data_IF_324430505847
#
_entry.id   IF_324430505847
#
_cell.length_a   1.000
_cell.length_b   1.000
_cell.length_c   1.000
_cell.angle_alpha   90.00
_cell.angle_beta   90.00
_cell.angle_gamma   90.00
#
_symmetry.space_group_name_H-M   'P 1'
#
loop_
_entity.id
_entity.type
_entity.pdbx_description
1 polymer ?
#
# COMPACT_ATOMS: atom_id res chain seq x y z
N UNK A 1 14.08 -21.20 9.27
CA UNK A 1 14.02 -19.89 8.49
C UNK A 1 12.65 -20.17 8.41
N UNK A 2 12.62 -18.75 7.06
CA UNK A 2 10.96 -18.34 6.55
C UNK A 2 11.31 -18.26 5.32
N UNK A 3 10.72 -18.33 3.75
CA UNK A 3 10.81 -17.63 2.88
C UNK A 3 10.05 -17.69 2.15
N UNK A 4 9.84 -16.44 0.87
CA UNK A 4 8.87 -16.07 -0.22
C UNK A 4 9.31 -16.23 -1.44
N UNK A 5 9.09 -17.83 -1.88
CA UNK A 5 9.84 -17.84 -3.19
C UNK A 5 9.14 -17.03 -4.36
N UNK A 6 7.67 -16.67 -4.45
CA UNK A 6 7.14 -15.94 -5.25
C UNK A 6 7.61 -14.33 -5.12
N UNK A 7 7.84 -13.91 -4.01
CA UNK A 7 8.35 -12.55 -4.00
C UNK A 7 8.82 -11.30 -4.75
N UNK A 8 8.33 -10.82 -5.51
CA UNK A 8 8.29 -9.71 -7.07
C UNK A 8 8.08 -10.79 -8.06
N UNK A 9 7.02 -11.52 -8.31
CA UNK A 9 6.37 -12.54 -9.25
C UNK A 9 5.14 -12.41 -9.20
N UNK A 10 4.98 -12.10 -7.81
CA UNK A 10 3.37 -12.20 -7.29
C UNK A 10 2.82 -10.94 -6.79
N UNK A 11 2.03 -10.10 -7.78
CA UNK A 11 1.81 -8.94 -6.98
C UNK A 11 2.82 -8.20 -7.21
N UNK A 12 2.23 -6.61 -7.04
CA UNK A 12 2.64 -5.60 -7.53
C UNK A 12 3.14 -4.80 -5.92
N UNK A 13 3.94 -3.69 -5.96
CA UNK A 13 4.84 -3.08 -4.69
C UNK A 13 4.05 -3.11 -3.27
N UNK A 14 2.67 -3.26 -3.57
CA UNK A 14 1.66 -2.88 -2.39
C UNK A 14 1.60 -4.65 -1.63
N UNK A 15 1.14 -5.08 -2.44
CA UNK A 15 0.89 -6.64 -2.70
C UNK A 15 2.33 -7.32 -1.64
N UNK A 16 3.28 -7.53 -2.19
CA UNK A 16 4.85 -7.82 -2.48
C UNK A 16 5.46 -6.98 -0.86
N UNK A 17 4.91 -5.63 -0.32
CA UNK A 17 4.82 -5.39 1.32
C UNK A 17 4.57 -5.62 1.94
N UNK A 18 3.46 -6.60 1.73
CA UNK A 18 2.31 -7.17 3.02
C UNK A 18 3.37 -9.00 2.67
N UNK A 19 3.25 -8.99 1.72
CA UNK A 19 3.91 -10.61 1.48
C UNK A 19 5.09 -10.87 2.53
N UNK A 20 6.01 -9.36 2.83
CA UNK A 20 7.56 -9.12 3.04
C UNK A 20 7.32 -8.83 4.68
N UNK A 21 6.13 -7.82 4.65
CA UNK A 21 5.79 -7.75 6.07
C UNK A 21 5.48 -8.83 7.06
N UNK A 22 4.16 -9.92 6.41
CA UNK A 22 4.06 -11.33 7.38
C UNK A 22 5.13 -11.78 7.14
N UNK A 23 6.21 -12.25 6.30
CA UNK A 23 6.91 -13.20 6.62
C UNK A 23 8.44 -12.26 7.64
N UNK A 24 9.01 -11.54 7.54
CA UNK A 24 9.56 -10.74 8.48
C UNK A 24 8.69 -11.03 9.99
N UNK A 25 7.71 -11.09 10.37
CA UNK A 25 6.76 -10.94 11.23
C UNK A 25 6.69 -12.61 11.84
N UNK A 26 6.60 -13.34 11.10
CA UNK A 26 6.67 -14.68 11.40
C UNK A 26 8.43 -14.84 12.21
N UNK A 27 8.97 -14.52 10.94
CA UNK A 27 10.80 -14.56 11.24
C UNK A 27 10.90 -14.18 12.80
N UNK A 28 10.31 -12.98 12.96
CA UNK A 28 10.54 -12.01 14.44
C UNK A 28 9.80 -13.18 15.85
N UNK A 29 8.54 -13.46 15.67
CA UNK A 29 7.66 -13.94 16.34
C UNK A 29 8.47 -15.55 16.71
N UNK A 30 8.90 -16.45 15.75
CA UNK A 30 10.00 -17.61 16.03
C UNK A 30 11.29 -17.32 16.03
N UNK A 31 11.71 -16.19 16.30
CA UNK A 31 13.39 -16.06 16.82
C UNK A 31 13.58 -16.18 15.60
N UNK A 32 13.37 -16.50 14.46
CA UNK A 32 14.37 -16.96 13.59
C UNK A 32 14.34 -16.25 12.00
N UNK A 33 15.06 -16.21 10.86
CA UNK A 33 15.69 -15.61 10.01
C UNK A 33 14.67 -15.47 8.90
N UNK A 34 14.40 -14.03 8.20
CA UNK A 34 13.42 -14.27 6.87
C UNK A 34 14.62 -14.55 5.98
N UNK A 35 14.06 -14.75 4.65
CA UNK A 35 14.87 -14.85 3.53
C UNK A 35 14.47 -14.29 1.92
N UNK A 36 14.91 -13.35 1.43
CA UNK A 36 14.32 -13.49 0.37
C UNK A 36 15.21 -13.84 -0.81
N UNK A 37 14.38 -14.11 -2.24
CA UNK A 37 15.04 -14.61 -3.52
C UNK A 37 15.86 -13.80 -3.95
N UNK A 38 17.30 -14.41 -4.24
CA UNK A 38 18.87 -14.08 -4.56
C UNK A 38 18.17 -13.29 -5.84
N UNK A 39 17.36 -13.82 -6.88
CA UNK A 39 16.94 -12.70 -7.98
C UNK A 39 15.82 -11.93 -7.66
N UNK A 40 15.44 -11.29 -6.53
CA UNK A 40 14.51 -10.81 -6.32
C UNK A 40 14.32 -9.36 -7.32
N UNK A 41 15.35 -8.70 -7.11
CA UNK A 41 15.15 -7.24 -7.63
C UNK A 41 15.44 -7.37 -9.41
N UNK A 42 15.45 -8.36 -10.17
CA UNK A 42 15.04 -8.58 -11.17
C UNK A 42 13.73 -9.37 -11.49
N UNK A 43 13.15 -9.58 -10.95
CA UNK A 43 11.65 -10.37 -11.37
C UNK A 43 11.02 -9.16 -11.52
N UNK A 44 9.73 -9.45 -12.13
CA UNK A 44 9.12 -8.69 -12.86
C UNK A 44 7.71 -9.16 -12.55
N UNK A 45 6.46 -7.98 -12.34
CA UNK A 45 4.96 -8.36 -12.01
C UNK A 45 4.16 -7.85 -12.88
N UNK A 46 3.26 -7.94 -13.95
CA UNK A 46 2.83 -7.07 -14.68
C UNK A 46 3.53 -5.89 -15.49
N UNK A 47 5.22 -7.02 -15.71
CA UNK A 47 6.23 -5.59 -16.56
C UNK A 47 6.32 -4.89 -15.60
N UNK A 48 6.21 -4.87 -14.71
CA UNK A 48 6.63 -3.73 -13.41
C UNK A 48 7.93 -4.46 -12.59
N UNK A 49 9.06 -3.93 -12.21
CA UNK A 49 10.23 -4.71 -11.74
C UNK A 49 9.71 -4.48 -10.28
N UNK A 50 10.67 -5.25 -9.54
CA UNK A 50 10.30 -5.60 -8.26
C UNK A 50 10.81 -3.66 -7.44
N UNK A 51 10.46 -3.37 -6.31
CA UNK A 51 10.83 -2.00 -6.11
C UNK A 51 10.80 -2.32 -4.64
N UNK A 52 10.97 -2.96 -3.93
CA UNK A 52 11.40 -3.40 -2.78
C UNK A 52 13.18 -3.19 -2.26
N UNK A 53 13.53 -2.92 -3.11
CA UNK A 53 15.22 -2.09 -3.12
C UNK A 53 15.33 -0.67 -2.55
N UNK A 54 14.23 0.17 -2.64
CA UNK A 54 14.03 1.34 -2.49
C UNK A 54 13.85 1.96 -1.03
N UNK A 55 14.16 0.24 -0.26
CA UNK A 55 13.37 0.41 1.10
C UNK A 55 14.97 0.01 1.93
N UNK A 56 15.26 0.33 3.35
CA UNK A 56 16.61 0.25 4.15
C UNK A 56 15.91 -1.45 4.80
N UNK A 57 15.87 -2.44 4.21
CA UNK A 57 15.47 -3.41 4.17
C UNK A 57 17.17 -4.70 4.29
N UNK A 58 17.25 -5.02 5.42
CA UNK A 58 18.92 -5.69 5.70
C UNK A 58 18.14 -7.04 5.81
N UNK A 59 17.39 -7.68 4.68
CA UNK A 59 17.01 -9.34 4.84
C UNK A 59 18.29 -10.11 3.73
N UNK A 60 18.43 -10.57 4.57
CA UNK A 60 19.56 -11.83 3.57
C UNK A 60 18.75 -12.72 2.46
N UNK A 61 19.42 -12.82 1.33
CA UNK A 61 19.12 -13.73 0.31
C UNK A 61 19.30 -14.90 0.12
N UNK A 62 18.76 -16.04 -0.63
CA UNK A 62 19.00 -17.27 -0.77
C UNK A 62 18.17 -17.66 -2.37
N UNK A 63 19.14 -18.51 -2.98
CA UNK A 63 18.68 -19.16 -3.89
C UNK A 63 17.27 -20.09 -3.71
N UNK A 64 16.20 -19.64 -4.57
CA UNK A 64 15.23 -20.63 -4.06
C UNK A 64 15.03 -22.41 -4.37
N UNK A 65 15.51 -22.62 -4.64
CA UNK A 65 16.47 -23.65 -5.20
C UNK A 65 16.57 -24.92 -4.08
N UNK A 66 17.68 -23.92 -3.08
CA UNK A 66 17.55 -24.84 -1.48
C UNK A 66 16.64 -24.47 -0.76
N UNK A 67 15.20 -24.00 -0.96
CA UNK A 67 14.40 -23.99 0.12
C UNK A 67 13.42 -24.96 -0.16
N UNK A 68 13.58 -25.41 -1.23
CA UNK A 68 12.20 -26.83 -2.16
C UNK A 68 12.13 -28.31 -0.96
N UNK A 69 13.01 -28.53 -0.13
CA UNK A 69 12.85 -29.32 0.96
C UNK A 69 12.02 -28.84 2.28
N UNK A 70 11.44 -27.02 2.36
CA UNK A 70 10.43 -26.99 3.54
C UNK A 70 9.55 -26.75 3.36
N UNK A 71 8.12 -27.43 4.02
CA UNK A 71 7.03 -26.98 4.40
C UNK A 71 6.46 -25.80 3.38
N UNK A 72 5.31 -25.84 2.77
CA UNK A 72 4.39 -24.75 2.53
C UNK A 72 3.52 -24.49 2.99
N UNK A 73 3.12 -23.56 3.68
CA UNK A 73 2.18 -22.87 3.94
C UNK A 73 1.64 -21.84 2.81
N UNK A 74 0.44 -21.96 2.44
CA UNK A 74 -0.24 -21.78 1.42
C UNK A 74 -1.91 -20.95 2.24
N UNK A 75 -1.64 -19.50 2.59
CA UNK A 75 -2.75 -18.80 2.57
C UNK A 75 -3.99 -19.35 1.96
N UNK A 76 -5.52 -19.13 2.68
CA UNK A 76 -6.20 -19.35 2.24
C UNK A 76 -6.69 -18.31 1.06
N UNK A 77 -7.93 -19.23 0.41
CA UNK A 77 -8.41 -18.26 -0.57
C UNK A 77 -9.37 -17.15 -1.03
N UNK A 78 -9.87 -16.67 0.57
CA UNK A 78 -11.07 -15.85 1.28
C UNK A 78 -9.88 -14.98 1.72
N UNK A 79 -8.64 -14.76 1.68
CA UNK A 79 -7.83 -13.96 2.46
C UNK A 79 -8.24 -12.58 2.52
N UNK A 80 -8.85 -11.78 1.73
CA UNK A 80 -10.18 -10.84 1.94
C UNK A 80 -10.96 -10.38 3.21
N UNK A 81 -11.78 -11.97 3.08
CA UNK A 81 -13.03 -11.96 4.19
C UNK A 81 -12.89 -12.24 5.08
N UNK A 82 -11.26 -13.19 5.44
CA UNK A 82 -11.22 -14.36 6.30
C UNK A 82 -10.03 -14.26 6.88
N UNK A 83 -9.10 -13.56 7.83
CA UNK A 83 -7.56 -14.06 8.43
C UNK A 83 -7.63 -15.47 8.78
N UNK A 84 -6.39 -15.96 7.92
CA UNK A 84 -6.23 -17.09 8.13
C UNK A 84 -5.09 -17.18 9.59
N UNK A 85 -5.96 -17.85 10.59
CA UNK A 85 -5.71 -18.10 11.87
C UNK A 85 -4.00 -19.08 11.75
N UNK A 86 -4.59 -20.13 11.03
CA UNK A 86 -3.44 -21.33 11.19
C UNK A 86 -2.09 -20.55 11.29
N UNK A 87 -1.74 -19.17 10.48
CA UNK A 87 -0.44 -18.20 10.22
C UNK A 87 0.41 -17.60 11.36
N UNK A 88 -0.53 -18.28 12.80
CA UNK A 88 0.22 -17.80 14.20
C UNK A 88 0.11 -18.88 14.41
N UNK A 89 0.12 -20.21 14.08
CA UNK A 89 0.09 -21.17 14.66
C UNK A 89 2.03 -22.00 13.90
N UNK A 90 2.40 -21.13 13.02
CA UNK A 90 3.05 -21.94 12.23
C UNK A 90 4.60 -21.79 13.49
N UNK A 91 5.54 -22.74 13.52
CA UNK A 91 6.95 -23.05 14.22
C UNK A 91 7.97 -23.85 13.07
N UNK A 92 8.74 -24.35 13.36
CA UNK A 92 9.87 -23.99 12.66
C UNK A 92 10.07 -23.73 11.23
N UNK A 93 10.79 -23.99 10.08
CA UNK A 93 11.04 -23.35 9.15
C UNK A 93 10.05 -23.39 7.96
N UNK A 94 9.81 -22.61 7.06
CA UNK A 94 8.41 -22.81 6.25
C UNK A 94 8.87 -22.22 5.19
N UNK A 95 8.06 -22.60 3.79
CA UNK A 95 7.91 -21.45 2.82
C UNK A 95 6.31 -21.00 2.64
N UNK A 96 6.21 -19.64 2.74
CA UNK A 96 5.34 -18.90 2.48
C UNK A 96 4.59 -19.05 1.25
N UNK A 97 3.01 -18.84 1.12
CA UNK A 97 2.85 -18.35 -0.40
C UNK A 97 1.30 -17.74 0.12
N UNK A 98 0.83 -16.55 -0.04
CA UNK A 98 -0.11 -15.77 0.03
C UNK A 98 -0.33 -14.50 -0.16
N UNK A 99 -1.38 -13.59 0.09
CA UNK A 99 -1.50 -12.22 0.22
C UNK A 99 -0.79 -11.39 1.28
N UNK A 100 -1.30 -12.31 2.14
CA UNK A 100 -1.44 -11.44 3.52
C UNK A 100 -1.75 -9.98 3.55
N UNK A 101 -2.95 -10.01 2.94
CA UNK A 101 -3.50 -8.34 3.32
C UNK A 101 -4.11 -7.52 4.46
N UNK A 102 -3.42 -7.60 5.77
CA UNK A 102 -4.10 -7.45 6.83
C UNK A 102 -2.58 -6.99 7.62
N UNK A 103 -2.85 -5.93 8.23
CA UNK A 103 -2.04 -5.63 9.43
C UNK A 103 -2.40 -6.86 10.56
N UNK A 104 -3.07 -7.44 10.87
CA UNK A 104 -3.34 -8.34 11.98
C UNK A 104 -2.52 -9.65 11.69
N UNK A 105 -1.71 -9.86 10.56
CA UNK A 105 -0.31 -10.32 10.55
C UNK A 105 0.77 -10.23 10.82
N UNK A 106 0.87 -8.89 11.14
CA UNK A 106 2.33 -8.28 11.64
C UNK A 106 1.95 -7.25 12.86
N UNK A 107 1.16 -6.88 13.20
CA UNK A 107 0.83 -6.28 14.08
C UNK A 107 1.71 -5.39 15.29
N UNK A 108 2.14 -6.68 15.93
CA UNK A 108 2.73 -7.49 17.28
C UNK A 108 3.99 -6.54 16.64
N UNK A 109 4.40 -6.35 15.70
CA UNK A 109 6.05 -6.15 15.33
C UNK A 109 6.37 -4.88 14.62
N UNK A 110 4.86 -3.65 14.25
CA UNK A 110 4.60 -2.61 13.95
C UNK A 110 5.77 -1.74 13.65
N UNK A 111 6.19 -1.75 14.61
CA UNK A 111 7.95 -1.10 14.71
C UNK A 111 8.87 -1.58 13.60
N UNK A 112 9.15 -2.83 13.54
CA UNK A 112 9.72 -3.00 13.15
C UNK A 112 9.76 -3.50 11.50
N UNK A 113 8.47 -3.71 11.22
CA UNK A 113 7.80 -3.43 9.51
C UNK A 113 7.79 -1.84 9.38
N UNK A 114 7.57 -1.04 10.28
CA UNK A 114 7.33 0.46 9.56
C UNK A 114 9.24 0.70 9.61
N UNK A 115 9.80 0.49 10.52
CA UNK A 115 11.64 0.67 10.26
C UNK A 115 12.05 0.38 8.69
N UNK A 116 11.58 -1.36 8.70
CA UNK A 116 12.11 -2.21 7.28
C UNK A 116 11.32 -0.88 5.88
N UNK A 117 10.32 -0.85 5.62
CA UNK A 117 9.88 0.15 5.02
C UNK A 117 10.51 1.67 5.32
N UNK A 118 11.84 1.83 5.67
CA UNK A 118 12.38 3.68 5.50
C UNK A 118 12.82 3.48 4.25
N UNK A 119 12.05 4.42 3.43
CA UNK A 119 12.71 4.74 1.94
C UNK A 119 14.04 5.39 1.96
N UNK A 120 14.91 4.89 0.96
CA UNK A 120 16.64 5.23 0.55
C UNK A 120 16.27 6.96 0.43
N UNK A 121 17.25 7.40 0.76
CA UNK A 121 17.54 9.18 0.94
C UNK A 121 16.98 9.78 -0.41
N UNK A 122 17.48 9.05 -1.82
CA UNK A 122 16.78 9.59 -2.74
C UNK A 122 15.58 9.71 -3.17
N UNK A 123 14.89 8.56 -2.27
CA UNK A 123 13.33 8.49 -2.84
C UNK A 123 12.64 9.47 -1.72
N UNK A 124 13.01 9.42 -0.40
CA UNK A 124 12.85 10.64 0.86
C UNK A 124 12.66 11.60 0.46
N UNK A 125 14.02 12.32 -0.18
CA UNK A 125 13.99 13.54 -0.36
C UNK A 125 13.47 14.24 -1.49
N UNK A 126 13.46 13.46 -2.52
CA UNK A 126 11.94 13.45 -3.64
C UNK A 126 11.07 14.07 -2.65
N UNK A 127 10.57 13.06 -1.89
CA UNK A 127 8.92 13.57 -1.52
C UNK A 127 8.94 14.77 -0.66
N UNK A 128 9.77 15.13 0.27
CA UNK A 128 9.85 16.40 0.87
C UNK A 128 10.10 17.02 0.31
N UNK A 129 10.92 17.52 -1.18
CA UNK A 129 10.76 18.25 -1.72
C UNK A 129 9.75 18.93 -2.73
N UNK A 130 9.11 17.98 -2.75
CA UNK A 130 8.00 18.07 -3.51
C UNK A 130 6.41 18.72 -2.50
N UNK A 131 6.49 18.11 -1.16
CA UNK A 131 5.17 18.54 -0.27
C UNK A 131 5.78 20.29 -0.37
N UNK A 132 7.52 20.13 0.15
CA UNK A 132 7.72 21.66 0.50
C UNK A 132 7.43 22.65 -0.66
N UNK A 133 7.44 22.25 -2.02
CA UNK A 133 6.65 23.47 -3.06
C UNK A 133 5.21 23.44 -2.76
N UNK A 134 4.58 22.39 -2.32
CA UNK A 134 3.45 22.65 -2.44
C UNK A 134 2.79 23.50 -1.22
N UNK A 135 3.49 23.33 -0.16
CA UNK A 135 3.37 24.28 1.32
C UNK A 135 3.83 25.44 0.83
N UNK A 136 4.48 25.85 0.27
CA UNK A 136 5.25 26.99 -0.36
C UNK A 136 4.25 27.79 -0.90
N UNK A 137 3.13 27.15 -1.83
CA UNK A 137 2.26 27.33 -2.70
C UNK A 137 0.92 27.92 -1.59
N UNK A 138 0.71 26.81 -0.91
CA UNK A 138 -0.60 26.90 -0.01
C UNK A 138 -0.04 26.97 1.48
N UNK A 139 0.36 28.54 1.80
CA UNK A 139 1.03 28.11 3.14
C UNK A 139 -0.25 28.06 4.93
N UNK A 140 0.19 27.68 5.68
CA UNK A 140 -0.53 26.84 6.74
C UNK A 140 -2.08 26.38 5.90
N UNK A 141 -1.60 25.74 5.06
CA UNK A 141 -2.38 24.58 4.78
C UNK A 141 -1.79 23.37 5.04
N UNK A 142 -3.33 22.11 5.81
CA UNK A 142 -2.53 20.83 5.59
C UNK A 142 -3.13 20.05 4.83
N UNK A 143 -2.31 19.00 4.08
CA UNK A 143 -2.21 18.20 3.05
C UNK A 143 -3.20 16.95 2.95
N UNK A 144 -4.20 17.06 2.58
CA UNK A 144 -5.22 15.50 2.21
C UNK A 144 -4.70 15.11 1.28
N UNK A 145 -4.05 13.55 1.39
CA UNK A 145 -3.99 12.77 0.37
C UNK A 145 -5.33 12.22 -0.32
N UNK A 146 -5.15 12.21 -1.36
CA UNK A 146 -6.59 11.44 -1.86
C UNK A 146 -6.10 10.48 -2.95
N UNK A 147 -5.77 9.01 -2.49
CA UNK A 147 -5.43 8.19 -3.25
C UNK A 147 -6.69 7.40 -3.94
N UNK A 148 -6.76 7.65 -5.38
CA UNK A 148 -8.10 6.86 -6.22
C UNK A 148 -7.19 6.44 -6.92
N UNK A 149 -7.51 5.05 -7.00
CA UNK A 149 -7.21 4.02 -7.94
C UNK A 149 -8.21 3.53 -8.89
N UNK A 150 -7.00 4.41 -10.51
CA UNK A 150 -8.34 3.97 -11.25
C UNK A 150 -8.04 2.27 -12.36
N UNK A 151 -6.98 3.17 -13.22
CA UNK A 151 -6.36 2.50 -14.17
C UNK A 151 -7.40 0.85 -14.04
N UNK A 152 -6.43 0.26 -13.87
CA UNK A 152 -6.86 -1.55 -14.14
C UNK A 152 -8.29 -1.84 -12.94
N UNK A 153 -8.81 -0.66 -12.47
CA UNK A 153 -10.07 -1.06 -11.68
C UNK A 153 -11.07 -0.46 -12.47
N UNK A 154 -11.08 0.51 -13.61
CA UNK A 154 -12.01 0.99 -14.77
C UNK A 154 -13.00 -0.43 -14.93
N UNK A 155 -12.38 -1.58 -15.27
CA UNK A 155 -12.92 -2.55 -15.84
C UNK A 155 -13.86 -3.64 -14.93
N UNK A 156 -12.64 -3.48 -13.64
CA UNK A 156 -13.34 -4.58 -13.06
C UNK A 156 -14.31 -4.11 -11.77
N UNK A 157 -14.21 -3.52 -11.75
CA UNK A 157 -14.61 -2.22 -10.24
C UNK A 157 -15.66 -1.13 -10.43
N UNK A 158 -16.64 -1.42 -11.70
CA UNK A 158 -17.34 -0.12 -12.14
C UNK A 158 -18.08 0.51 -11.45
N UNK A 159 -17.82 1.22 -10.39
CA UNK A 159 -19.11 2.11 -9.70
C UNK A 159 -18.39 3.45 -9.61
N UNK A 160 -17.56 3.81 -10.73
CA UNK A 160 -16.96 5.51 -10.25
C UNK A 160 -17.80 6.18 -9.76
N UNK A 161 -19.07 6.40 -9.78
CA UNK A 161 -20.23 7.09 -8.99
C UNK A 161 -20.02 6.59 -7.75
N UNK A 162 -20.09 5.84 -7.20
CA UNK A 162 -20.02 5.48 -5.49
C UNK A 162 -18.54 5.77 -5.03
N UNK A 163 -17.64 5.90 -6.03
CA UNK A 163 -16.59 6.56 -5.05
C UNK A 163 -16.06 8.16 -5.03
N UNK A 164 -16.59 8.57 -6.38
CA UNK A 164 -16.55 9.85 -6.14
C UNK A 164 -17.72 10.36 -4.97
N UNK A 165 -18.84 9.77 -4.37
CA UNK A 165 -20.04 10.14 -3.45
C UNK A 165 -18.95 9.90 -2.31
N UNK A 166 -18.59 8.51 -2.11
CA UNK A 166 -17.50 8.48 -0.67
C UNK A 166 -16.80 9.48 -0.77
N UNK A 167 -15.84 10.15 -1.88
CA UNK A 167 -14.61 11.36 -1.70
C UNK A 167 -15.45 12.16 -1.32
N UNK A 168 -16.69 12.79 -2.19
CA UNK A 168 -17.53 14.05 -1.39
C UNK A 168 -17.75 14.22 -0.11
N UNK A 169 -18.57 12.97 0.34
CA UNK A 169 -18.49 12.69 1.53
C UNK A 169 -17.61 12.45 2.52
N UNK A 170 -16.27 12.03 3.09
CA UNK A 170 -15.23 11.93 3.29
C UNK A 170 -14.43 13.42 3.46
N UNK A 171 -14.70 14.15 2.85
CA UNK A 171 -14.40 15.51 2.15
C UNK A 171 -15.00 16.27 3.56
N UNK A 172 -16.50 16.54 2.80
CA UNK A 172 -17.66 17.25 3.56
C UNK A 172 -17.59 16.53 5.36
N UNK A 173 -17.61 15.51 5.76
CA UNK A 173 -17.22 15.06 6.93
C UNK A 173 -16.04 15.47 8.14
N UNK A 174 -15.14 15.13 7.21
CA UNK A 174 -13.67 14.45 8.12
C UNK A 174 -12.83 15.99 7.82
N UNK A 175 -13.21 16.96 6.58
CA UNK A 175 -12.24 17.89 5.96
C UNK A 175 -12.62 19.24 5.53
N UNK A 176 -13.98 19.92 6.04
CA UNK A 176 -14.84 20.66 5.76
C UNK A 176 -14.36 21.91 6.06
N UNK A 177 -12.83 22.45 6.70
CA UNK A 177 -12.40 23.26 6.48
C UNK A 177 -11.60 23.89 5.98
N UNK A 178 -11.63 25.22 5.36
CA UNK A 178 -10.38 25.69 4.42
C UNK A 178 -9.29 26.11 4.94
N UNK A 179 -8.51 25.28 6.11
CA UNK A 179 -7.42 25.07 6.27
C UNK A 179 -6.60 23.94 5.47
N UNK A 180 -7.75 22.82 4.92
CA UNK A 180 -7.26 21.77 4.28
C UNK A 180 -7.11 22.42 2.77
N UNK A 181 -5.85 21.49 2.02
CA UNK A 181 -5.73 20.98 0.37
C UNK A 181 -5.83 19.56 -0.35
N UNK A 182 -6.08 19.57 -1.33
CA UNK A 182 -6.24 17.74 -1.23
C UNK A 182 -5.32 17.96 -3.00
N UNK A 183 -4.44 16.64 -2.15
CA UNK A 183 -3.32 16.04 -3.50
C UNK A 183 -3.75 14.77 -3.66
N UNK A 184 -4.40 14.63 -4.93
CA UNK A 184 -4.87 13.25 -5.59
C UNK A 184 -3.91 12.40 -6.20
N UNK A 185 -4.00 11.82 -5.94
CA UNK A 185 -2.90 10.14 -6.25
C UNK A 185 -3.83 9.22 -7.20
N UNK A 186 -3.72 9.01 -8.82
CA UNK A 186 -4.29 8.58 -8.93
C UNK A 186 -3.47 7.63 -10.38
N UNK A 187 -3.94 6.70 -11.31
CA UNK A 187 -3.10 6.21 -12.62
C UNK A 187 -3.35 4.61 -12.48
N UNK A 188 -3.25 4.09 -13.36
CA UNK A 188 -3.05 2.89 -13.57
C UNK A 188 -2.16 2.08 -14.43
N UNK A 189 -2.22 1.23 -14.58
CA UNK A 189 -1.47 0.00 -15.27
C UNK A 189 -0.87 0.26 -16.79
N UNK A 190 -0.15 0.97 -17.45
CA UNK A 190 0.20 1.48 -18.44
C UNK A 190 0.07 0.52 -19.61
N UNK A 191 0.36 -0.68 -19.15
CA UNK A 191 0.84 -1.92 -19.87
C UNK A 191 -0.61 -2.64 -20.50
N UNK A 192 -1.96 -2.39 -19.58
CA UNK A 192 -3.54 -2.12 -20.40
C UNK A 192 -3.77 -1.65 -20.90
N UNK A 193 -3.01 -0.80 -21.61
CA UNK A 193 -3.26 0.30 -22.70
C UNK A 193 -4.08 1.77 -21.75
N UNK A 194 -4.12 1.58 -20.65
CA UNK A 194 -4.40 2.57 -19.94
C UNK A 194 -3.81 3.84 -19.46
N UNK A 195 -3.94 4.92 -20.08
CA UNK A 195 -2.88 5.81 -19.99
C UNK A 195 -3.26 6.77 -18.59
N UNK A 196 -2.47 7.21 -17.53
CA UNK A 196 -2.24 7.76 -16.91
C UNK A 196 -2.63 8.95 -16.80
N UNK A 197 -2.57 9.85 -18.25
CA UNK A 197 -3.24 10.96 -18.55
C UNK A 197 -4.86 11.08 -18.51
N UNK A 198 -5.44 9.98 -19.28
CA UNK A 198 -6.53 9.94 -19.29
C UNK A 198 -7.48 9.81 -17.83
N UNK A 199 -6.93 8.54 -16.77
CA UNK A 199 -7.48 8.77 -15.13
C UNK A 199 -7.06 10.22 -14.74
N UNK A 200 -5.98 10.89 -15.02
CA UNK A 200 -5.90 12.16 -14.47
C UNK A 200 -6.72 13.32 -14.92
N UNK A 201 -6.86 13.10 -16.34
CA UNK A 201 -7.93 14.33 -17.09
C UNK A 201 -9.82 14.03 -16.66
N UNK A 202 -9.91 12.20 -16.53
CA UNK A 202 -11.34 12.08 -16.24
C UNK A 202 -11.38 12.53 -14.15
N UNK A 203 -10.57 12.77 -13.50
CA UNK A 203 -10.30 13.34 -11.97
C UNK A 203 -10.61 14.72 -11.83
N UNK A 204 -9.58 15.38 -12.80
CA UNK A 204 -9.99 17.41 -13.10
C UNK A 204 -11.45 17.43 -12.87
N UNK A 205 -12.05 16.41 -13.93
CA UNK A 205 -13.21 16.68 -14.71
C UNK A 205 -14.74 16.46 -13.20
N UNK A 206 -14.08 15.65 -12.74
CA UNK A 206 -14.78 15.09 -11.39
C UNK A 206 -14.66 15.31 -10.03
N UNK A 207 -13.50 15.82 -9.80
CA UNK A 207 -12.77 16.09 -8.03
C UNK A 207 -12.32 17.42 -8.33
N UNK A 208 -13.34 18.25 -7.94
CA UNK A 208 -12.98 19.95 -8.26
C UNK A 208 -12.20 20.39 -6.99
N UNK A 209 -11.42 21.05 -7.11
CA UNK A 209 -10.72 21.75 -5.88
C UNK A 209 -9.61 20.86 -5.36
N UNK A 210 -8.61 20.43 -6.40
CA UNK A 210 -7.95 19.24 -5.80
C UNK A 210 -6.64 19.70 -6.62
N UNK A 211 -5.38 19.12 -6.29
CA UNK A 211 -3.96 19.83 -6.64
C UNK A 211 -3.69 17.74 -7.56
N UNK A 212 -2.60 17.69 -8.45
CA UNK A 212 -3.09 16.73 -9.17
C UNK A 212 -1.00 15.89 -8.58
N UNK A 213 -1.40 15.08 -7.79
CA UNK A 213 0.51 14.62 -8.10
C UNK A 213 0.92 14.11 -9.79
N UNK A 214 1.53 14.75 -10.37
CA UNK A 214 2.19 14.64 -11.94
C UNK A 214 3.50 13.85 -11.70
N UNK A 215 3.50 13.50 -10.28
CA UNK A 215 5.07 12.34 -10.16
C UNK A 215 5.07 10.94 -10.99
N UNK A 216 3.59 10.16 -10.92
CA UNK A 216 3.43 9.12 -11.42
C UNK A 216 4.35 7.85 -11.33
N UNK A 217 5.06 8.08 -10.22
CA UNK A 217 6.08 7.02 -10.52
C UNK A 217 5.59 6.14 -8.85
N UNK A 218 5.32 5.00 -9.07
CA UNK A 218 4.81 4.03 -7.77
C UNK A 218 5.55 4.05 -6.62
N UNK A 219 7.12 4.46 -6.60
CA UNK A 219 7.83 4.64 -5.84
C UNK A 219 8.08 5.39 -4.75
N UNK A 220 7.63 6.67 -5.80
CA UNK A 220 7.87 8.26 -5.34
C UNK A 220 6.53 8.59 -5.15
N UNK A 221 5.35 8.21 -5.45
CA UNK A 221 4.22 8.49 -5.78
C UNK A 221 3.34 8.11 -3.81
N UNK A 222 4.46 6.97 -3.05
CA UNK A 222 3.72 6.18 -1.97
C UNK A 222 4.41 7.28 -1.46
N UNK A 223 5.99 7.39 -1.77
CA UNK A 223 6.65 8.35 -0.77
C UNK A 223 6.09 10.03 -0.27
N UNK A 224 5.63 9.57 -0.96
CA UNK A 224 4.64 11.46 -0.75
C UNK A 224 3.76 11.52 0.19
N UNK A 225 2.48 9.70 -0.33
CA UNK A 225 1.45 9.84 0.37
C UNK A 225 2.16 9.69 1.52
N UNK A 226 2.93 8.70 2.53
CA UNK A 226 3.68 9.27 3.48
C UNK A 226 3.27 10.02 4.21
N UNK A 227 4.00 11.11 3.40
CA UNK A 227 4.17 12.45 4.10
C UNK A 227 3.11 13.41 3.89
N UNK A 228 1.97 13.43 3.39
CA UNK A 228 0.37 13.99 3.56
C UNK A 228 0.27 14.19 4.85
N UNK A 229 -0.31 15.57 5.48
CA UNK A 229 -1.17 15.39 6.91
C UNK A 229 -2.39 14.48 7.18
N UNK A 230 -3.08 13.99 6.56
CA UNK A 230 -3.75 13.18 6.19
C UNK A 230 -4.13 12.35 5.13
N UNK A 231 -4.74 11.27 4.99
CA UNK A 231 -4.89 10.75 3.72
C UNK A 231 -6.87 10.41 3.44
N UNK A 232 -7.63 10.39 2.40
CA UNK A 232 -8.51 9.52 1.90
C UNK A 232 -8.39 8.01 1.21
N UNK A 233 -8.28 7.08 1.24
CA UNK A 233 -8.03 5.92 0.72
C UNK A 233 -9.90 5.44 -0.17
N UNK A 234 -9.65 5.60 -1.64
CA UNK A 234 -11.10 5.02 -1.57
C UNK A 234 -11.50 3.36 -1.75
N UNK A 235 -10.53 2.66 -2.15
CA UNK A 235 -10.59 1.27 -2.23
C UNK A 235 -9.84 0.35 -1.47
N UNK A 236 -9.72 -1.30 -1.80
CA UNK A 236 -9.00 -1.83 -1.30
C UNK A 236 -7.36 -1.59 -1.86
N UNK A 237 -7.21 -0.93 -2.50
CA UNK A 237 -5.67 -0.33 -2.71
C UNK A 237 -4.37 -0.85 -1.65
N UNK A 238 -3.63 -1.92 -1.84
CA UNK A 238 -2.69 -2.22 -1.46
C UNK A 238 -1.65 -1.00 -1.06
N UNK A 239 -1.24 -0.18 -2.60
CA UNK A 239 -0.35 0.60 -2.12
C UNK A 239 -0.77 2.15 -1.80
N UNK A 240 -2.14 2.39 -1.53
CA UNK A 240 -2.58 3.71 -0.85
C UNK A 240 -2.70 2.98 0.66
N UNK A 241 -3.15 1.78 0.85
CA UNK A 241 -3.21 1.52 2.33
C UNK A 241 -1.70 1.69 3.08
N UNK A 242 -0.53 1.30 2.38
CA UNK A 242 0.96 1.45 3.05
C UNK A 242 1.20 2.39 2.83
N UNK A 243 0.30 3.62 1.71
CA UNK A 243 0.89 5.36 1.91
C UNK A 243 0.39 5.69 3.49
N UNK A 244 -0.77 5.36 3.91
CA UNK A 244 -1.31 5.53 4.91
C UNK A 244 -0.43 5.12 6.23
N UNK A 245 -0.61 3.42 6.47
CA UNK A 245 0.17 2.62 6.89
C UNK A 245 1.50 3.51 7.69
N UNK A 246 2.08 4.05 6.89
CA UNK A 246 3.20 4.34 7.29
C UNK A 246 3.51 6.11 7.40
N UNK A 247 2.70 6.23 7.10
CA UNK A 247 2.27 8.02 7.37
C UNK A 247 3.13 8.38 9.14
N UNK A 248 3.50 8.82 9.48
CA UNK A 248 4.16 9.08 10.71
C UNK A 248 3.91 10.19 11.16
N UNK A 249 2.82 10.78 11.10
CA UNK A 249 1.77 12.01 11.93
C UNK A 249 0.86 11.58 12.70
N UNK A 250 1.48 11.88 14.01
CA UNK A 250 0.70 11.71 15.11
C UNK A 250 -0.56 12.10 15.40
N UNK A 251 -0.86 13.06 14.13
CA UNK A 251 -2.72 13.81 14.20
C UNK A 251 -3.28 13.48 13.30
N UNK A 252 -2.27 12.39 12.27
CA UNK A 252 -3.25 11.90 11.09
C UNK A 252 -4.89 11.65 10.99
N UNK A 253 -5.51 12.03 10.72
CA UNK A 253 -6.93 11.26 9.91
C UNK A 253 -6.73 10.03 8.24
N UNK A 254 -6.54 8.90 8.88
CA UNK A 254 -6.89 8.10 7.51
C UNK A 254 -8.54 7.72 7.35
N UNK A 255 -8.85 8.16 6.58
CA UNK A 255 -10.48 7.68 6.27
C UNK A 255 -10.88 6.78 4.98
N UNK A 256 -11.22 5.59 5.43
CA UNK A 256 -11.21 4.43 4.77
C UNK A 256 -12.58 4.42 4.39
N UNK A 257 -13.20 3.32 3.36
CA UNK A 257 -15.06 3.14 3.33
C UNK A 257 -14.87 2.21 4.73
N UNK A 258 -16.17 2.43 5.29
CA UNK A 258 -16.42 1.25 6.40
C UNK A 258 -17.25 0.69 6.07
N UNK A 259 -17.47 0.42 4.45
CA UNK A 259 -18.63 -1.42 3.98
C UNK A 259 -17.62 -1.35 2.32
N UNK A 260 -18.12 -2.51 2.19
CA UNK A 260 -17.08 -2.85 0.92
C UNK A 260 -18.07 -2.31 -0.05
N UNK A 261 -17.16 -1.17 -1.01
CA UNK A 261 -16.91 -0.52 -1.88
C UNK A 261 -16.96 -1.23 -3.31
N UNK A 262 -17.13 -1.90 -4.05
CA UNK A 262 -17.00 -2.56 -5.13
C UNK A 262 -16.86 -4.22 -4.99
N UNK A 263 -15.33 -4.79 -5.08
CA UNK A 263 -15.19 -6.22 -4.67
C UNK A 263 -15.74 -6.55 -3.35
N UNK A 264 -16.44 -7.85 -2.98
CA UNK A 264 -16.54 -8.04 -1.63
C UNK A 264 -14.86 -8.19 -0.69
N UNK A 265 -14.77 -7.81 0.25
CA UNK A 265 -13.70 -7.53 1.31
C UNK A 265 -14.37 -7.38 2.43
N UNK A 266 -13.47 -8.15 3.74
CA UNK A 266 -14.09 -7.27 5.00
C UNK A 266 -13.27 -5.96 5.40
N UNK A 267 -13.96 -5.51 5.44
CA UNK A 267 -13.16 -3.83 6.24
C UNK A 267 -12.63 -4.12 7.27
N UNK A 268 -13.00 -4.66 8.52
CA UNK A 268 -12.75 -5.04 9.51
C UNK A 268 -11.23 -5.78 9.72
N UNK A 269 -11.12 -6.60 8.60
CA UNK A 269 -9.62 -7.06 8.65
C UNK A 269 -8.36 -6.43 7.88
N UNK A 270 -8.89 -5.91 6.49
CA UNK A 270 -8.21 -5.36 5.67
C UNK A 270 -7.74 -3.87 6.09
N UNK A 271 -8.56 -3.42 6.86
CA UNK A 271 -7.99 -1.53 7.68
C UNK A 271 -7.64 -1.91 8.78
N UNK A 272 -6.54 -1.00 9.31
CA UNK A 272 -6.65 -0.82 10.69
C UNK A 272 -7.65 -0.22 11.39
N UNK A 273 -7.47 -0.79 12.57
CA UNK A 273 -8.66 -0.40 13.82
C UNK A 273 -8.37 1.16 14.15
N UNK A 274 -6.79 2.07 13.85
CA UNK A 274 -6.97 2.89 14.15
C UNK A 274 -7.41 4.08 12.89
N UNK A 275 -7.74 3.59 11.56
CA UNK A 275 -8.43 3.97 10.71
C UNK A 275 -9.42 4.62 10.80
N UNK A 276 -10.11 5.94 10.60
CA UNK A 276 -11.88 6.46 10.40
C UNK A 276 -12.22 5.20 9.42
N UNK A 277 -13.57 4.88 9.56
CA UNK A 277 -14.25 4.06 8.76
C UNK A 277 -15.90 4.95 8.79
N UNK A 278 -15.83 5.16 7.57
CA UNK A 278 -17.10 5.85 7.00
C UNK A 278 -17.99 5.12 6.28
#
# INVERSE_FOLDING_TARGET
>A
MYFFPELGRWGRLGNQMFQLAALKALALKNKSQAYIPDDLYTRKHDGQICLLDNFKHNLPSINPNNCTHLELFKESENHLDVLDRRFFDISGSMVLHGHFESELFFKDYKDDICSMYTFVESVDTIAKEYLKLIKQQYPNKEIVGIHFRRGDYRESHDTPGLFLQYIHYARSLEFNDDKYIFLLFTGGNQEKGNSNESDMNWCKQHIPNTIFCEVNDTIKDLAIMTKCDHMILTTKSTLGWWGAYLNKNPQKKIVVPGVSIGPTFNPKIFWPDEFIKI
#
